data_IF_292631857772
#
_entry.id   IF_292631857772
#
_cell.length_a   1.000
_cell.length_b   1.000
_cell.length_c   1.000
_cell.angle_alpha   90.00
_cell.angle_beta   90.00
_cell.angle_gamma   90.00
#
_symmetry.space_group_name_H-M   'P 1'
#
loop_
_entity.id
_entity.type
_entity.pdbx_description
1 polymer ?
#
# COMPACT_ATOMS: atom_id res chain seq x y z
N UNK A 1 -22.48 -1.02 -15.08
CA UNK A 1 -21.27 -0.46 -15.92
C UNK A 1 -19.76 -0.32 -14.95
N UNK A 2 -20.30 0.34 -13.62
CA UNK A 2 -19.55 0.51 -12.24
C UNK A 2 -19.08 -0.31 -11.46
N UNK A 3 -19.65 -1.72 -11.65
CA UNK A 3 -19.44 -3.00 -10.76
C UNK A 3 -17.55 -3.13 -10.22
N UNK A 4 -16.77 -2.97 -11.24
CA UNK A 4 -15.94 -2.75 -11.39
C UNK A 4 -14.40 -2.33 -10.41
N UNK A 5 -15.01 -1.41 -10.15
CA UNK A 5 -14.44 -0.41 -9.20
C UNK A 5 -14.50 -0.05 -7.57
N UNK A 6 -15.24 -1.46 -6.57
CA UNK A 6 -15.17 -1.64 -6.14
C UNK A 6 -14.59 -2.12 -4.88
N UNK A 7 -14.03 -1.29 -4.19
CA UNK A 7 -12.43 -2.08 -3.49
C UNK A 7 -13.60 -3.55 -1.99
N UNK A 8 -13.00 -4.56 -1.74
CA UNK A 8 -13.36 -5.45 -1.62
C UNK A 8 -14.14 -5.40 0.13
N UNK A 9 -15.59 -6.24 -0.40
CA UNK A 9 -15.93 -5.20 1.25
C UNK A 9 -15.17 -5.89 2.39
N UNK A 10 -15.04 -5.08 3.52
CA UNK A 10 -14.28 -5.86 5.28
C UNK A 10 -15.22 -5.96 6.08
N UNK A 11 -16.34 -5.51 6.15
CA UNK A 11 -17.35 -5.90 7.19
C UNK A 11 -18.67 -6.95 6.68
N UNK A 12 -19.01 -7.62 7.12
CA UNK A 12 -20.11 -8.28 7.20
C UNK A 12 -21.80 -7.69 6.53
N UNK A 13 -21.77 -6.36 7.30
CA UNK A 13 -22.56 -5.47 6.45
C UNK A 13 -22.13 -4.81 5.39
N UNK A 14 -21.43 -4.16 4.61
CA UNK A 14 -20.92 -3.72 3.83
C UNK A 14 -21.17 -5.03 2.76
N UNK A 15 -20.62 -6.31 3.17
CA UNK A 15 -20.88 -7.45 1.65
C UNK A 15 -22.17 -7.92 1.77
N UNK A 16 -22.96 -7.25 2.73
CA UNK A 16 -24.50 -7.66 1.98
C UNK A 16 -25.04 -6.29 1.88
N UNK A 17 -24.53 -5.38 1.64
CA UNK A 17 -24.89 -4.41 1.04
C UNK A 17 -24.72 -4.40 -0.45
N UNK A 18 -23.51 -4.34 -0.53
CA UNK A 18 -22.89 -4.52 -1.35
C UNK A 18 -22.68 -5.39 -3.06
N UNK A 19 -22.97 -6.56 -2.08
CA UNK A 19 -22.88 -7.70 -3.27
C UNK A 19 -24.57 -8.72 -3.10
N UNK A 20 -25.80 -7.80 -1.99
CA UNK A 20 -27.13 -8.43 -2.56
C UNK A 20 -27.62 -9.03 -3.92
N UNK A 21 -27.67 -7.95 -4.63
CA UNK A 21 -27.84 -8.17 -6.43
C UNK A 21 -26.52 -9.69 -7.44
N UNK A 22 -26.14 -9.74 -6.97
CA UNK A 22 -24.88 -10.52 -7.18
C UNK A 22 -24.92 -11.90 -6.69
N UNK A 23 -24.58 -12.36 -5.31
CA UNK A 23 -24.74 -13.50 -4.74
C UNK A 23 -26.10 -13.71 -4.24
N UNK A 24 -26.32 -15.33 -4.48
CA UNK A 24 -27.65 -16.24 -3.78
C UNK A 24 -27.68 -16.34 -2.41
N UNK A 25 -26.24 -16.13 -1.83
CA UNK A 25 -26.17 -16.54 -0.58
C UNK A 25 -24.67 -16.16 0.50
N UNK A 26 -24.53 -16.04 1.52
CA UNK A 26 -23.76 -15.47 1.98
C UNK A 26 -23.02 -16.56 3.01
N UNK A 27 -21.90 -16.84 3.61
CA UNK A 27 -21.04 -17.44 4.51
C UNK A 27 -19.98 -16.53 5.00
N UNK A 28 -20.59 -15.92 6.27
CA UNK A 28 -20.40 -15.38 7.32
C UNK A 28 -20.04 -15.78 8.32
N UNK A 29 -18.63 -15.07 9.13
CA UNK A 29 -18.47 -14.80 10.60
C UNK A 29 -18.19 -14.10 11.25
N UNK A 30 -18.14 -14.12 12.70
CA UNK A 30 -18.44 -13.26 13.39
C UNK A 30 -16.47 -12.70 13.98
N UNK A 31 -15.39 -13.08 13.44
CA UNK A 31 -14.52 -12.48 13.79
C UNK A 31 -13.92 -11.57 12.65
N UNK A 32 -13.68 -10.27 13.01
CA UNK A 32 -14.11 -8.98 12.56
C UNK A 32 -12.63 -8.60 11.56
N UNK A 33 -12.72 -8.55 10.24
CA UNK A 33 -11.79 -8.10 9.68
C UNK A 33 -11.07 -6.90 9.12
N UNK A 34 -9.95 -6.62 10.06
CA UNK A 34 -9.43 -4.98 10.48
C UNK A 34 -8.82 -4.83 9.42
N UNK A 35 -7.81 -5.27 8.78
CA UNK A 35 -7.20 -4.94 7.21
C UNK A 35 -7.28 -5.38 6.29
N UNK A 36 -8.10 -4.49 5.08
CA UNK A 36 -7.92 -5.27 4.14
C UNK A 36 -6.48 -6.09 3.37
N UNK A 37 -6.76 -7.31 2.72
CA UNK A 37 -5.27 -8.07 2.41
C UNK A 37 -5.99 -8.85 0.97
N UNK A 38 -6.09 -7.94 -0.12
CA UNK A 38 -6.03 -8.96 -1.22
C UNK A 38 -5.24 -10.29 -1.44
N UNK A 39 -5.88 -10.98 -2.30
CA UNK A 39 -4.44 -12.51 -2.68
C UNK A 39 -3.39 -11.58 -3.20
N UNK A 40 -1.85 -12.30 -2.79
CA UNK A 40 -1.01 -12.05 -3.35
C UNK A 40 -1.02 -13.08 -4.77
N UNK A 41 -0.33 -12.64 -5.73
CA UNK A 41 -0.69 -12.97 -7.04
C UNK A 41 0.67 -12.95 -7.75
N UNK A 42 1.41 -14.16 -8.20
CA UNK A 42 2.78 -14.63 -8.90
C UNK A 42 2.05 -15.42 -10.38
N UNK A 43 3.04 -15.28 -11.24
CA UNK A 43 2.66 -15.77 -12.67
C UNK A 43 3.44 -17.24 -12.30
N UNK A 44 3.97 -18.28 -13.33
CA UNK A 44 4.38 -19.96 -12.70
C UNK A 44 5.73 -20.31 -12.61
N UNK A 45 6.52 -18.77 -12.86
CA UNK A 45 7.88 -18.98 -12.67
C UNK A 45 8.25 -18.00 -11.55
N UNK A 46 6.94 -17.63 -11.05
CA UNK A 46 7.51 -16.64 -9.62
C UNK A 46 7.30 -15.40 -9.38
N UNK A 47 7.72 -14.70 -10.37
CA UNK A 47 7.48 -13.37 -10.84
C UNK A 47 6.11 -12.79 -10.21
N UNK A 48 6.33 -11.96 -8.76
CA UNK A 48 5.30 -10.81 -8.48
C UNK A 48 4.69 -9.95 -9.45
N UNK A 49 3.40 -10.45 -9.20
CA UNK A 49 2.78 -9.47 -9.85
C UNK A 49 1.51 -8.98 -8.78
N UNK A 50 1.48 -9.02 -7.90
CA UNK A 50 0.71 -8.43 -6.75
C UNK A 50 1.33 -8.92 -5.45
N UNK A 51 2.06 -8.12 -4.47
CA UNK A 51 2.29 -8.38 -2.98
C UNK A 51 1.33 -7.94 -2.05
N UNK A 52 0.74 -8.95 -1.85
CA UNK A 52 -0.62 -8.92 -0.56
C UNK A 52 -0.48 -10.17 0.65
N UNK A 53 -1.46 -10.49 0.88
CA UNK A 53 -1.84 -11.90 1.43
C UNK A 53 -0.59 -12.79 1.35
N UNK A 54 0.15 -13.13 2.79
CA UNK A 54 0.85 -13.85 2.85
C UNK A 54 2.73 -13.32 2.70
N UNK A 55 2.62 -12.18 2.04
CA UNK A 55 3.89 -11.29 2.21
C UNK A 55 3.87 -10.19 3.33
N UNK A 56 2.83 -9.59 3.47
CA UNK A 56 2.71 -8.46 4.23
C UNK A 56 2.36 -8.66 5.50
N UNK A 57 3.06 -8.58 6.90
CA UNK A 57 3.77 -7.04 6.61
C UNK A 57 5.60 -7.70 6.37
N UNK A 58 5.79 -8.76 5.97
CA UNK A 58 7.23 -8.79 5.89
C UNK A 58 8.11 -7.68 5.25
N UNK A 59 9.53 -7.54 5.90
CA UNK A 59 10.55 -6.49 5.69
C UNK A 59 11.70 -6.93 4.58
N UNK A 60 12.11 -6.18 4.17
CA UNK A 60 13.11 -6.36 3.02
C UNK A 60 14.17 -6.11 3.79
N UNK A 61 15.20 -6.71 3.54
CA UNK A 61 16.57 -5.56 3.26
C UNK A 61 17.38 -5.08 2.06
N UNK A 62 17.37 -3.72 2.27
CA UNK A 62 17.88 -3.05 1.36
C UNK A 62 19.45 -3.14 1.08
N UNK A 63 19.58 -3.49 -0.80
CA UNK A 63 21.35 -3.35 -0.93
C UNK A 63 21.72 -3.39 -0.40
N UNK A 64 23.60 -3.56 -0.74
CA UNK A 64 24.66 -3.60 0.54
C UNK A 64 25.28 -1.86 -0.01
N UNK A 65 25.83 -1.18 1.29
CA UNK A 65 25.45 0.10 1.42
C UNK A 65 25.11 1.12 1.92
N UNK A 66 23.66 0.70 2.10
CA UNK A 66 22.13 1.40 2.52
C UNK A 66 22.11 0.98 4.06
N UNK A 67 22.71 1.72 5.02
CA UNK A 67 22.47 1.60 6.42
C UNK A 67 22.72 2.93 7.11
N UNK A 68 21.63 2.96 8.44
CA UNK A 68 21.40 4.19 8.58
C UNK A 68 20.36 5.49 8.20
N UNK A 69 19.79 5.15 7.29
CA UNK A 69 18.61 5.62 6.73
C UNK A 69 17.78 6.03 8.05
N UNK A 70 17.12 7.38 7.90
CA UNK A 70 16.19 8.23 8.64
C UNK A 70 14.82 6.97 8.48
N UNK A 71 13.92 7.31 9.14
CA UNK A 71 12.43 7.01 9.08
C UNK A 71 12.08 8.02 7.65
N UNK A 72 11.79 7.11 6.65
CA UNK A 72 11.58 7.64 5.41
C UNK A 72 9.96 6.88 5.19
N UNK A 73 8.97 7.80 4.74
CA UNK A 73 7.32 7.53 4.30
C UNK A 73 7.38 7.23 2.80
N UNK A 74 7.61 6.39 2.17
CA UNK A 74 7.28 6.67 0.33
C UNK A 74 5.73 6.19 0.01
N UNK A 75 5.11 7.22 -0.47
CA UNK A 75 3.67 6.99 -0.40
C UNK A 75 2.79 6.40 -1.75
N UNK A 76 4.80 6.07 -2.76
CA UNK A 76 3.93 5.51 -3.65
C UNK A 76 3.58 5.96 -4.61
N UNK A 77 2.96 5.55 -6.32
CA UNK A 77 2.07 6.04 -7.39
C UNK A 77 0.51 6.14 -7.20
N UNK A 78 -0.05 6.51 -7.80
CA UNK A 78 -1.88 6.59 -8.26
C UNK A 78 -2.01 5.44 -7.95
N UNK A 79 -1.82 4.54 -8.99
CA UNK A 79 -2.24 3.13 -9.60
C UNK A 79 -1.25 2.14 -8.75
N UNK A 80 -2.76 0.94 -8.81
CA UNK A 80 -1.66 -0.37 -8.22
C UNK A 80 -0.94 0.36 -6.76
N UNK A 81 -1.16 1.33 -6.44
CA UNK A 81 -0.73 2.07 -4.82
C UNK A 81 -0.05 0.80 -4.05
N UNK A 82 1.18 1.01 -3.52
CA UNK A 82 1.83 0.53 -2.05
C UNK A 82 2.22 1.62 -1.36
N UNK A 83 2.55 2.12 -0.56
CA UNK A 83 3.50 2.76 0.31
C UNK A 83 4.67 1.99 0.62
N UNK A 84 5.48 2.57 1.25
CA UNK A 84 6.71 1.59 2.24
C UNK A 84 7.44 2.68 2.89
N UNK A 85 7.21 1.91 4.27
CA UNK A 85 8.34 2.36 5.10
C UNK A 85 9.80 2.37 5.11
N UNK A 86 10.76 3.04 5.14
CA UNK A 86 12.16 2.52 5.34
C UNK A 86 12.78 3.26 6.38
N UNK A 87 13.96 2.56 7.04
CA UNK A 87 14.79 2.79 7.88
C UNK A 87 15.66 1.92 8.23
N UNK A 88 16.80 2.42 8.34
CA UNK A 88 18.09 1.42 8.93
C UNK A 88 18.51 1.13 7.72
N UNK A 89 18.36 -0.15 7.60
CA UNK A 89 18.70 -1.33 6.24
C UNK A 89 17.22 -1.80 5.69
N UNK A 90 16.44 -1.52 6.15
CA UNK A 90 15.03 -2.17 5.81
C UNK A 90 14.31 -1.42 5.07
N UNK A 91 13.45 -1.88 3.94
CA UNK A 91 12.14 -1.46 3.95
C UNK A 91 10.72 -2.02 3.94
N UNK A 92 9.51 -1.64 4.37
CA UNK A 92 8.43 -2.88 4.50
C UNK A 92 7.64 -2.08 3.68
N UNK A 93 7.07 -3.11 2.66
CA UNK A 93 5.97 -2.65 1.55
C UNK A 93 4.71 -2.93 2.33
N UNK A 94 3.73 -2.09 2.15
CA UNK A 94 2.55 -2.55 2.35
C UNK A 94 2.09 -3.13 1.74
N UNK A 95 0.19 -3.78 1.73
CA UNK A 95 -0.55 -4.64 1.17
C UNK A 95 -0.62 -3.76 -0.49
N UNK A 96 -1.00 -4.35 -1.58
CA UNK A 96 -1.62 -3.50 -2.58
C UNK A 96 -3.25 -2.75 -1.99
N UNK A 97 -3.30 -1.11 -2.76
CA UNK A 97 -4.40 -1.14 -2.18
C UNK A 97 -5.40 -0.55 -3.44
N UNK A 98 -4.74 -0.61 -4.98
CA UNK A 98 -5.41 -0.49 -5.91
C UNK A 98 -5.38 0.53 -6.53
N UNK A 99 -5.93 1.47 -6.72
CA UNK A 99 -6.07 3.22 -8.10
C UNK A 99 -6.47 4.03 -5.87
N UNK A 100 -5.77 4.70 -6.19
CA UNK A 100 -5.95 5.83 -4.90
C UNK A 100 -6.72 6.82 -5.29
N UNK A 101 -7.76 7.21 -5.96
CA UNK A 101 -8.34 8.04 -6.54
C UNK A 101 -9.77 7.47 -6.78
N UNK A 102 -9.97 5.99 -6.23
CA UNK A 102 -11.23 5.43 -6.25
C UNK A 102 -12.16 5.53 -4.62
N UNK A 103 -13.15 5.80 -4.61
CA UNK A 103 -13.73 6.18 -3.22
C UNK A 103 -13.29 4.77 -1.99
N UNK A 104 -13.17 5.68 -0.58
CA UNK A 104 -12.58 4.81 0.40
C UNK A 104 -11.24 4.18 0.44
N UNK A 105 -10.61 4.34 -1.12
CA UNK A 105 -9.06 3.58 -0.83
C UNK A 105 -8.13 4.19 0.18
N UNK A 106 -8.39 5.57 -0.37
CA UNK A 106 -7.36 6.32 1.02
C UNK A 106 -8.00 6.40 2.44
N UNK A 107 -9.03 5.94 2.62
CA UNK A 107 -9.10 5.77 4.33
C UNK A 107 -8.45 4.32 4.33
N UNK A 108 -8.76 2.89 3.93
CA UNK A 108 -8.12 1.84 3.88
C UNK A 108 -6.94 2.49 3.98
N UNK A 109 -6.01 2.93 2.57
CA UNK A 109 -4.44 3.23 2.91
C UNK A 109 -3.79 4.02 4.59
N UNK A 110 -4.91 5.23 4.59
CA UNK A 110 -4.34 5.72 6.24
C UNK A 110 -4.60 4.53 7.09
N UNK A 111 -5.43 3.50 7.26
CA UNK A 111 -5.46 2.93 8.01
C UNK A 111 -4.67 1.82 8.45
N UNK A 112 -4.12 1.43 7.42
CA UNK A 112 -2.74 0.32 6.89
C UNK A 112 -1.76 1.11 7.85
N UNK A 113 -1.70 2.35 6.71
CA UNK A 113 -0.65 3.12 7.07
C UNK A 113 -0.22 3.21 8.57
N UNK A 114 -1.14 3.82 9.79
CA UNK A 114 -0.93 3.83 10.93
C UNK A 114 -0.81 2.22 11.89
N UNK A 115 -1.66 1.65 11.14
CA UNK A 115 -1.04 0.03 11.46
C UNK A 115 0.40 -0.25 11.66
N UNK A 116 1.01 0.01 9.86
CA UNK A 116 2.22 -0.45 10.17
C UNK A 116 3.05 0.49 10.86
N UNK A 117 3.24 1.80 11.07
CA UNK A 117 3.76 2.50 11.73
C UNK A 117 3.68 2.13 13.62
N UNK A 118 2.62 1.45 13.83
CA UNK A 118 2.69 1.16 15.03
C UNK A 118 2.91 -0.37 15.39
N UNK A 119 3.17 -0.67 14.23
CA UNK A 119 3.97 -2.62 14.15
C UNK A 119 5.21 -2.15 14.19
N UNK A 120 6.05 -1.49 13.23
CA UNK A 120 7.50 -1.40 13.17
C UNK A 120 8.24 0.25 14.39
N UNK A 121 6.68 0.51 14.88
CA UNK A 121 7.70 1.31 16.12
C UNK A 121 7.99 2.65 14.98
N UNK A 122 7.11 3.26 14.16
CA UNK A 122 8.06 4.21 13.24
C UNK A 122 7.84 5.39 12.79
N UNK A 123 7.86 6.22 12.87
CA UNK A 123 7.53 7.75 13.35
C UNK A 123 8.37 8.40 11.73
N UNK A 124 7.78 8.50 10.65
CA UNK A 124 8.35 9.26 9.18
C UNK A 124 8.88 10.62 10.20
N UNK A 125 10.37 10.89 9.60
CA UNK A 125 11.05 12.15 9.59
C UNK A 125 10.71 12.75 8.00
N UNK A 126 10.41 12.29 7.16
CA UNK A 126 10.73 13.25 6.20
C UNK A 126 9.36 11.68 4.95
N UNK A 127 8.91 12.13 3.91
CA UNK A 127 7.76 11.72 3.33
C UNK A 127 8.33 11.52 1.65
N UNK A 128 8.66 10.60 1.03
CA UNK A 128 9.05 10.55 -0.34
C UNK A 128 7.60 10.32 -1.35
N UNK A 129 7.09 11.14 -2.48
CA UNK A 129 6.62 11.17 -3.36
C UNK A 129 6.35 10.93 -4.80
N UNK A 130 5.84 10.71 -5.33
CA UNK A 130 5.64 11.03 -7.11
C UNK A 130 5.66 12.65 -6.85
N UNK A 131 7.06 12.37 -8.29
CA UNK A 131 6.60 14.33 -9.12
C UNK A 131 5.61 14.61 -9.99
N UNK A 132 4.92 14.10 -9.94
CA UNK A 132 3.21 13.86 -10.60
C UNK A 132 2.93 15.10 -9.59
N UNK A 133 2.02 16.27 -9.74
CA UNK A 133 1.49 17.29 -8.76
C UNK A 133 -0.16 16.94 -8.49
N UNK A 134 -0.48 16.31 -9.73
CA UNK A 134 -1.70 16.12 -9.48
C UNK A 134 -2.68 14.46 -8.86
N UNK A 135 -1.12 13.66 -8.26
CA UNK A 135 -1.34 12.16 -7.90
C UNK A 135 -2.45 13.19 -5.97
N UNK A 136 -3.05 11.78 -5.90
CA UNK A 136 -3.68 12.14 -4.15
C UNK A 136 -2.36 11.78 -3.22
N UNK A 137 -1.93 10.46 -3.40
CA UNK A 137 -0.74 10.62 -2.52
C UNK A 137 0.32 11.47 -2.51
N UNK A 138 0.57 12.51 -3.59
CA UNK A 138 1.49 13.66 -3.35
C UNK A 138 0.95 14.89 -2.81
N UNK A 139 -0.74 14.88 -2.84
CA UNK A 139 -1.49 16.11 -2.46
C UNK A 139 -1.54 15.80 -0.57
N UNK A 140 -1.52 14.20 -0.51
CA UNK A 140 -1.61 14.37 0.91
C UNK A 140 -0.25 13.84 1.60
N UNK A 141 0.84 13.77 1.07
CA UNK A 141 2.15 14.06 1.31
C UNK A 141 2.44 15.49 2.09
N UNK A 142 2.34 16.84 0.55
CA UNK A 142 2.39 17.95 0.86
C UNK A 142 1.29 18.33 2.23
N UNK A 143 0.46 17.77 2.54
CA UNK A 143 -0.35 18.21 3.83
C UNK A 143 0.18 17.71 5.52
N UNK A 144 1.10 17.04 4.92
CA UNK A 144 1.83 16.42 6.08
C UNK A 144 2.65 17.38 6.96
N UNK A 145 2.99 17.86 8.10
CA UNK A 145 4.01 18.68 8.64
C UNK A 145 5.27 18.19 8.83
N UNK A 146 5.81 17.44 7.48
CA UNK A 146 6.97 16.87 7.43
C UNK A 146 7.66 17.20 6.19
N UNK A 147 9.35 17.31 5.96
CA UNK A 147 9.77 17.32 4.67
C UNK A 147 9.35 16.51 3.81
N UNK A 148 8.97 17.12 2.60
CA UNK A 148 8.40 16.52 1.01
C UNK A 148 9.51 15.81 0.33
N UNK A 149 10.05 15.00 -0.24
CA UNK A 149 10.55 14.64 -1.41
C UNK A 149 10.00 14.23 -3.01
N UNK A 150 10.45 14.68 -3.72
CA UNK A 150 9.95 14.17 -5.38
C UNK A 150 10.43 13.19 -6.15
N UNK A 151 10.30 12.24 -6.48
CA UNK A 151 11.12 11.40 -7.51
C UNK A 151 9.88 10.80 -8.36
N UNK A 152 10.93 11.21 -10.26
CA UNK A 152 10.47 10.77 -10.86
C UNK A 152 9.96 9.32 -11.25
N UNK A 153 8.64 9.47 -11.58
CA UNK A 153 7.90 7.56 -11.32
C UNK A 153 8.71 6.62 -12.22
N UNK A 154 9.38 6.77 -13.37
CA UNK A 154 10.44 6.09 -14.37
C UNK A 154 11.59 5.79 -13.32
N UNK A 155 12.31 6.99 -12.58
CA UNK A 155 13.42 6.58 -11.80
C UNK A 155 13.14 5.86 -10.62
N UNK A 156 11.95 6.00 -9.94
CA UNK A 156 11.55 4.88 -9.25
C UNK A 156 11.45 3.20 -9.33
N UNK A 157 10.85 3.26 -11.24
CA UNK A 157 10.97 1.77 -11.42
C UNK A 157 12.16 1.13 -11.58
N UNK A 158 13.38 2.08 -12.29
CA UNK A 158 14.57 1.95 -12.75
C UNK A 158 15.22 1.08 -11.18
N UNK A 159 15.40 2.46 -9.84
CA UNK A 159 15.87 2.25 -8.82
C UNK A 159 14.79 0.74 -8.04
N UNK A 160 14.37 0.69 -7.96
CA UNK A 160 12.89 -0.66 -7.08
C UNK A 160 13.61 -1.97 -8.02
N UNK A 161 14.00 -2.24 -9.34
CA UNK A 161 14.49 -3.04 -9.93
C UNK A 161 16.07 -3.29 -9.77
N UNK A 162 16.93 -2.09 -9.24
CA UNK A 162 18.09 -2.41 -8.89
C UNK A 162 18.34 -2.97 -7.57
N UNK A 163 17.50 -2.39 -7.34
CA UNK A 163 17.18 -2.78 -5.19
C UNK A 163 16.49 -4.27 -5.19
N UNK A 164 16.31 -5.04 -5.82
CA UNK A 164 15.88 -6.39 -5.73
C UNK A 164 17.22 -7.56 -6.33
N UNK A 165 18.06 -6.86 -6.79
CA UNK A 165 18.79 -7.47 -7.63
C UNK A 165 20.32 -7.60 -6.83
#
# INVERSE_FOLDING_TARGET
>A
PDAYKRQPAISNQQALEELSDIADGFLLHNRDILQRMDDSVMDQEGTMLRRARGFVPDAITLPAGFRDIPPMLCTGAEMKNTFSLVRGNQAVLSQHFGDLSDEGVEAQWRSALSTMQDIYAFQPERVVCDAHPGYHARLWARAQALPVETVLHHHAHAAACLAEN
#
